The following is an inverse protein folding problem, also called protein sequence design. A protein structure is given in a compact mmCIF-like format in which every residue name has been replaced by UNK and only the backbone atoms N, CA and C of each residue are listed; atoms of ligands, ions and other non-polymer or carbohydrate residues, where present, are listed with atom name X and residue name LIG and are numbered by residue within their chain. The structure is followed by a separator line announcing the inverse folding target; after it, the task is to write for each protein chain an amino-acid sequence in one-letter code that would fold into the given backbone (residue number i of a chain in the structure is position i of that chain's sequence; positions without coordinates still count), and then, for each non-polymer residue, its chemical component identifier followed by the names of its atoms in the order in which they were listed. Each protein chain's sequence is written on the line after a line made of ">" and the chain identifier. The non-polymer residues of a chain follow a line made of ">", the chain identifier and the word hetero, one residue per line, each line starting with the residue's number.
data_IF_027573709156
#
_entry.id   IF_027573709156
#
_cell.length_a   1.000
_cell.length_b   1.000
_cell.length_c   1.000
_cell.angle_alpha   90.00
_cell.angle_beta   90.00
_cell.angle_gamma   90.00
#
_symmetry.space_group_name_H-M   'P 1'
#
loop_
_entity.id
_entity.type
_entity.pdbx_description
1 polymer ?
#
# COMPACT_ATOMS: atom_id res chain seq x y z
N UNK A 1 -1.38 -41.31 -24.37
CA UNK A 1 0.01 -40.51 -23.18
C UNK A 1 -0.13 -39.40 -23.06
N UNK A 2 -0.52 -38.82 -21.85
CA UNK A 2 -0.93 -37.20 -21.53
C UNK A 2 0.72 -36.75 -20.91
N UNK A 3 0.76 -35.41 -21.44
CA UNK A 3 2.42 -34.96 -20.85
C UNK A 3 1.72 -35.11 -19.17
N UNK A 4 3.08 -35.35 -18.58
CA UNK A 4 2.94 -35.30 -17.15
C UNK A 4 2.85 -33.91 -16.54
N UNK A 5 2.00 -34.20 -15.34
CA UNK A 5 1.50 -33.44 -14.30
C UNK A 5 2.69 -32.26 -13.69
N UNK A 6 3.05 -30.94 -13.84
CA UNK A 6 3.43 -29.82 -13.83
C UNK A 6 3.85 -30.38 -12.17
N UNK A 7 5.23 -30.80 -11.55
CA UNK A 7 5.01 -30.77 -10.18
C UNK A 7 4.70 -29.33 -9.08
N UNK A 8 3.75 -29.96 -8.31
CA UNK A 8 3.22 -29.23 -7.08
C UNK A 8 4.79 -28.09 -7.02
N UNK A 9 4.85 -26.34 -7.33
CA UNK A 9 5.73 -25.67 -6.86
C UNK A 9 5.39 -25.20 -5.06
N UNK A 10 5.43 -25.97 -4.14
CA UNK A 10 5.81 -25.76 -2.63
C UNK A 10 6.92 -24.44 -2.77
N UNK A 11 7.08 -23.72 -3.87
CA UNK A 11 8.00 -22.62 -3.71
C UNK A 11 8.47 -22.10 -2.35
N UNK A 12 8.76 -23.05 -0.94
CA UNK A 12 10.44 -21.83 -0.60
C UNK A 12 11.24 -21.27 -1.22
N UNK A 13 10.72 -20.89 -2.15
CA UNK A 13 11.92 -19.63 -2.51
C UNK A 13 11.83 -18.47 -1.25
N UNK A 14 13.04 -18.58 -1.60
CA UNK A 14 13.75 -17.27 -0.14
C UNK A 14 13.38 -16.29 -1.11
N UNK A 15 12.57 -15.44 -0.86
CA UNK A 15 12.40 -14.03 -1.99
C UNK A 15 13.27 -12.85 -0.95
N UNK A 16 14.78 -13.55 -1.64
CA UNK A 16 15.96 -12.70 -1.07
C UNK A 16 16.41 -11.77 -2.18
N UNK A 17 15.42 -12.12 -3.45
CA UNK A 17 16.58 -11.57 -4.76
C UNK A 17 15.16 -10.57 -5.41
N UNK A 18 15.94 -9.96 -5.88
CA UNK A 18 15.06 -8.92 -6.50
C UNK A 18 14.30 -8.88 -7.86
N UNK A 19 14.79 -9.75 -8.35
CA UNK A 19 14.54 -10.39 -10.06
C UNK A 19 12.91 -11.40 -9.59
N UNK A 20 12.87 -11.67 -8.55
CA UNK A 20 11.60 -12.95 -7.90
C UNK A 20 10.76 -12.51 -7.57
N UNK A 21 10.51 -11.01 -7.15
CA UNK A 21 9.54 -9.65 -6.62
C UNK A 21 9.27 -9.14 -7.81
N UNK A 22 9.72 -8.82 -8.80
CA UNK A 22 9.00 -8.23 -9.96
C UNK A 22 8.59 -9.13 -10.90
N UNK A 23 8.82 -10.55 -10.97
CA UNK A 23 8.54 -11.54 -12.03
C UNK A 23 6.81 -12.19 -10.68
N UNK A 24 6.72 -11.65 -9.47
CA UNK A 24 5.58 -11.40 -8.66
C UNK A 24 4.86 -10.44 -8.94
N UNK A 25 5.37 -9.36 -8.78
CA UNK A 25 4.61 -8.24 -9.07
C UNK A 25 3.78 -7.95 -10.12
N UNK A 26 4.25 -8.40 -11.50
CA UNK A 26 3.40 -8.85 -12.65
C UNK A 26 3.34 -9.97 -12.86
N UNK A 27 3.06 -10.95 -12.73
CA UNK A 27 2.13 -12.05 -12.52
C UNK A 27 0.93 -12.05 -11.50
N UNK A 28 1.15 -10.52 -10.67
CA UNK A 28 -0.35 -10.98 -9.73
C UNK A 28 -1.02 -9.42 -10.05
N UNK A 29 -1.17 -8.74 -11.62
CA UNK A 29 -2.19 -8.39 -12.23
C UNK A 29 -2.62 -6.83 -11.62
N UNK A 30 -1.25 -6.26 -10.96
CA UNK A 30 -1.62 -4.72 -10.59
C UNK A 30 -1.82 -4.49 -9.47
N UNK A 31 -1.57 -4.67 -8.37
CA UNK A 31 -2.05 -3.88 -7.20
C UNK A 31 -0.89 -4.39 -5.61
N UNK A 32 -0.41 -3.20 -5.68
CA UNK A 32 0.08 -2.95 -4.20
C UNK A 32 0.24 -1.70 -4.19
N UNK A 33 0.16 -1.38 -3.27
CA UNK A 33 0.45 0.12 -2.47
C UNK A 33 0.81 -0.36 -1.02
N UNK A 34 2.21 -0.70 -0.68
CA UNK A 34 2.73 -0.40 0.22
C UNK A 34 3.02 0.96 0.59
N UNK A 35 1.97 1.68 1.29
CA UNK A 35 2.22 3.02 1.82
C UNK A 35 3.09 3.13 3.39
N UNK A 36 3.91 4.07 2.99
CA UNK A 36 4.44 4.69 4.24
C UNK A 36 4.04 5.66 4.64
N UNK A 37 4.00 5.61 6.22
CA UNK A 37 3.04 6.79 6.59
C UNK A 37 4.29 7.02 7.35
N UNK A 38 4.89 8.92 7.01
CA UNK A 38 5.88 9.34 7.94
C UNK A 38 5.41 10.62 8.73
N UNK A 39 5.14 10.91 10.10
CA UNK A 39 5.16 11.84 10.62
C UNK A 39 5.94 12.02 11.12
N UNK A 40 6.83 13.80 11.21
CA UNK A 40 7.71 14.50 11.27
C UNK A 40 7.16 15.64 12.14
N UNK A 41 7.98 15.44 13.63
CA UNK A 41 7.49 16.25 14.47
C UNK A 41 9.02 17.53 14.96
N UNK A 42 8.83 18.60 15.15
CA UNK A 42 9.52 19.35 15.52
C UNK A 42 9.71 19.52 16.71
N UNK A 43 10.40 18.65 17.48
CA UNK A 43 10.60 18.66 18.85
C UNK A 43 11.42 19.90 19.58
N UNK A 44 12.12 20.95 18.73
CA UNK A 44 12.78 21.93 18.79
C UNK A 44 12.04 23.14 19.68
N UNK A 45 12.83 24.25 20.27
CA UNK A 45 12.27 25.41 20.44
C UNK A 45 11.98 26.16 19.31
N UNK A 46 12.86 26.79 18.60
CA UNK A 46 12.82 26.94 16.74
C UNK A 46 11.92 26.63 15.78
N UNK A 47 11.19 27.36 14.92
CA UNK A 47 10.75 27.00 13.91
C UNK A 47 11.80 26.25 12.92
N UNK A 48 11.80 25.34 11.90
CA UNK A 48 12.51 24.32 11.15
C UNK A 48 11.98 24.29 9.95
N UNK A 49 12.86 24.38 8.81
CA UNK A 49 12.12 23.74 7.07
C UNK A 49 13.01 22.91 6.98
N UNK A 50 11.64 21.74 6.47
CA UNK A 50 11.75 20.58 6.15
C UNK A 50 11.50 20.36 4.55
N UNK A 51 12.38 19.52 3.85
CA UNK A 51 12.65 18.59 2.55
C UNK A 51 13.21 17.66 2.18
N UNK A 52 12.64 17.18 1.28
CA UNK A 52 12.85 15.88 0.76
C UNK A 52 12.47 14.78 1.72
N UNK A 53 11.49 14.61 2.05
CA UNK A 53 10.72 13.82 3.00
C UNK A 53 11.23 12.50 2.09
N UNK A 54 11.25 11.01 2.64
CA UNK A 54 11.80 10.01 1.80
C UNK A 54 11.75 8.56 2.82
N UNK A 55 12.64 7.22 1.66
CA UNK A 55 12.89 6.34 2.42
C UNK A 55 14.31 6.21 2.32
N UNK A 56 15.25 5.86 3.33
CA UNK A 56 16.63 5.32 3.54
C UNK A 56 16.55 4.40 3.10
N UNK A 57 17.46 3.43 2.15
CA UNK A 57 17.53 1.87 2.31
C UNK A 57 18.62 1.54 2.60
N UNK A 58 19.83 2.49 3.88
CA UNK A 58 20.93 1.76 4.19
C UNK A 58 22.28 2.24 2.82
N UNK A 59 23.08 1.66 3.49
CA UNK A 59 24.21 2.03 2.78
C UNK A 59 24.43 0.37 2.06
N UNK A 60 25.31 0.48 0.84
CA UNK A 60 25.16 -0.45 -0.06
C UNK A 60 26.51 -1.50 0.20
N UNK A 61 27.76 -0.66 0.11
CA UNK A 61 28.82 -1.55 1.32
C UNK A 61 29.74 -0.73 1.87
N UNK A 62 29.92 -1.69 2.99
CA UNK A 62 30.80 -1.11 4.56
C UNK A 62 31.55 0.11 4.15
N UNK A 63 32.45 -0.19 3.25
CA UNK A 63 33.44 0.41 3.12
C UNK A 63 32.91 1.87 1.99
N UNK A 64 31.66 2.12 1.36
CA UNK A 64 31.38 2.95 0.52
C UNK A 64 30.19 3.26 1.54
N UNK A 65 30.28 4.67 1.69
CA UNK A 65 29.51 5.93 2.12
C UNK A 65 28.49 6.09 1.94
N UNK A 66 28.07 5.87 0.39
CA UNK A 66 27.10 6.35 -0.29
C UNK A 66 25.61 5.60 0.49
N UNK A 67 25.03 6.38 1.27
CA UNK A 67 23.65 5.98 1.16
C UNK A 67 22.57 6.72 0.37
N UNK A 68 21.74 5.09 0.30
CA UNK A 68 20.59 5.03 -1.10
C UNK A 68 19.55 5.93 0.00
N UNK A 69 19.13 6.61 -0.40
CA UNK A 69 17.73 7.69 -0.16
C UNK A 69 17.06 8.07 -1.32
N UNK A 70 15.72 7.32 -1.53
CA UNK A 70 14.60 8.22 -2.78
C UNK A 70 13.12 8.81 -1.66
N UNK A 71 13.09 9.87 -2.44
CA UNK A 71 12.26 10.91 -2.49
C UNK A 71 10.94 10.16 -3.30
N UNK A 72 10.22 9.32 -2.84
CA UNK A 72 8.80 9.12 -3.84
C UNK A 72 8.14 10.63 -3.79
N UNK A 73 7.67 10.57 -4.29
CA UNK A 73 5.94 11.27 -4.32
C UNK A 73 5.06 11.32 -3.31
N UNK A 74 4.64 11.97 -2.42
CA UNK A 74 3.95 12.05 -1.61
C UNK A 74 2.17 12.05 -2.01
N UNK A 75 1.58 11.20 -1.42
CA UNK A 75 -0.12 11.34 -2.09
C UNK A 75 -0.77 11.91 -1.08
N UNK A 76 -1.61 12.70 -1.65
CA UNK A 76 -2.52 13.45 -0.74
C UNK A 76 -3.77 12.23 -0.34
N UNK A 77 -3.52 11.81 0.93
CA UNK A 77 -3.98 10.63 1.72
C UNK A 77 -4.76 11.20 2.89
N UNK A 78 -5.57 11.14 3.46
CA UNK A 78 -5.88 11.86 4.92
C UNK A 78 -5.25 13.02 5.29
N UNK A 79 -4.64 13.06 5.97
CA UNK A 79 -4.00 14.67 6.75
C UNK A 79 -1.97 14.64 6.02
N UNK A 80 -2.59 13.64 5.14
CA UNK A 80 -1.31 13.45 4.49
C UNK A 80 -0.76 14.74 3.30
N UNK A 81 0.01 15.21 3.73
CA UNK A 81 1.18 16.78 3.14
C UNK A 81 1.32 15.96 1.65
N UNK A 82 1.12 17.14 0.71
CA UNK A 82 2.37 16.58 -0.59
C UNK A 82 3.02 17.94 -0.86
N UNK A 83 3.29 18.70 -0.25
CA UNK A 83 4.44 19.67 0.23
C UNK A 83 6.11 19.00 0.33
N UNK A 84 6.45 20.07 -1.23
CA UNK A 84 7.84 19.35 -0.95
C UNK A 84 9.22 19.68 0.05
N UNK A 85 8.70 21.18 0.30
CA UNK A 85 9.17 21.99 1.51
C UNK A 85 8.13 22.64 2.36
N UNK A 86 8.23 22.13 3.47
CA UNK A 86 7.28 22.76 4.64
C UNK A 86 8.29 23.85 5.75
N UNK A 87 7.23 24.58 6.24
CA UNK A 87 7.63 24.98 7.65
C UNK A 87 7.59 24.07 8.21
N UNK A 88 7.96 23.97 9.54
CA UNK A 88 7.65 23.77 11.07
C UNK A 88 7.50 24.87 12.48
N UNK A 89 6.46 24.97 13.08
CA UNK A 89 6.75 25.61 14.07
C UNK A 89 7.09 24.99 15.02
N UNK A 90 7.58 25.29 16.28
CA UNK A 90 7.88 24.65 17.59
C UNK A 90 6.74 23.67 18.09
N UNK A 91 7.20 22.43 17.78
CA UNK A 91 6.16 21.29 18.01
C UNK A 91 4.87 21.37 17.04
N UNK A 92 5.03 21.57 16.30
CA UNK A 92 4.25 21.02 14.84
C UNK A 92 4.60 19.98 14.36
N UNK A 93 4.00 19.04 13.64
CA UNK A 93 3.71 17.66 13.45
C UNK A 93 3.00 18.06 11.91
N UNK A 94 3.65 17.59 11.01
CA UNK A 94 3.26 16.88 9.41
C UNK A 94 3.53 15.28 8.89
N UNK A 95 2.43 14.83 8.68
CA UNK A 95 2.25 13.44 7.68
C UNK A 95 2.84 13.92 6.59
N UNK A 96 3.37 12.64 5.78
CA UNK A 96 3.60 11.98 4.81
C UNK A 96 3.42 10.68 4.31
N UNK A 97 2.42 10.57 3.38
CA UNK A 97 1.58 9.45 2.61
C UNK A 97 2.72 9.07 1.53
N UNK A 98 3.95 7.63 1.59
CA UNK A 98 4.59 8.10 0.73
C UNK A 98 3.86 6.71 0.02
N UNK A 99 4.69 6.26 -1.37
CA UNK A 99 4.74 4.95 -2.11
C UNK A 99 5.77 4.24 -1.88
N UNK A 100 6.11 3.52 -1.27
CA UNK A 100 7.06 2.65 -1.10
C UNK A 100 7.85 1.92 -2.53
N UNK A 101 7.15 1.09 -2.94
CA UNK A 101 7.44 0.63 -4.75
C UNK A 101 8.25 1.68 -5.49
N UNK A 102 7.05 2.85 -5.36
CA UNK A 102 8.43 4.08 -6.38
C UNK A 102 9.57 4.26 -5.45
N UNK A 103 9.44 4.35 -4.31
CA UNK A 103 10.85 4.49 -3.35
C UNK A 103 11.94 3.42 -3.98
N UNK A 104 11.42 1.85 -4.01
CA UNK A 104 12.15 0.94 -4.13
C UNK A 104 13.05 1.04 -5.84
N UNK A 105 11.62 1.36 -6.57
CA UNK A 105 11.85 0.93 -8.38
C UNK A 105 12.72 2.52 -8.73
N UNK A 106 12.60 3.33 -7.88
CA UNK A 106 13.91 4.41 -7.89
C UNK A 106 15.41 3.58 -7.56
N UNK A 107 15.36 3.08 -6.47
CA UNK A 107 16.59 2.36 -6.20
C UNK A 107 17.00 1.55 -7.01
N UNK A 108 16.29 1.01 -7.98
CA UNK A 108 16.74 -0.33 -9.03
C UNK A 108 17.46 0.49 -10.53
N UNK A 109 16.25 1.57 -10.41
CA UNK A 109 17.24 2.40 -11.47
C UNK A 109 18.80 3.07 -11.58
N UNK A 110 18.74 2.95 -10.23
CA UNK A 110 20.09 3.60 -9.84
C UNK A 110 21.01 3.15 -10.29
N UNK A 111 22.29 2.95 -11.24
CA UNK A 111 23.25 2.39 -11.59
C UNK A 111 24.32 1.53 -10.71
N UNK A 112 23.60 1.19 -9.28
CA UNK A 112 24.94 1.06 -8.42
C UNK A 112 24.00 -0.37 -8.38
N UNK A 113 25.17 -1.58 -8.84
CA UNK A 113 24.78 -2.86 -8.41
C UNK A 113 23.91 -2.94 -7.55
N UNK A 114 23.13 -3.71 -6.78
CA UNK A 114 22.03 -3.95 -6.21
C UNK A 114 22.21 -5.73 -5.60
N UNK A 115 23.45 -5.81 -4.62
CA UNK A 115 23.37 -6.89 -4.10
C UNK A 115 22.17 -8.08 -4.01
N UNK A 116 21.82 -9.15 -4.27
CA UNK A 116 20.56 -9.94 -3.92
C UNK A 116 20.56 -9.92 -2.83
N UNK A 117 20.55 -9.23 -1.69
CA UNK A 117 19.78 -8.87 -0.16
C UNK A 117 18.96 -8.26 -0.07
N UNK A 118 17.77 -7.47 -0.80
CA UNK A 118 16.84 -6.73 -0.09
C UNK A 118 16.97 -6.08 0.88
N UNK A 119 17.30 -4.70 1.10
CA UNK A 119 17.53 -4.41 2.65
C UNK A 119 16.69 -4.82 3.38
N UNK A 120 16.98 -5.17 4.42
CA UNK A 120 16.22 -5.88 5.66
C UNK A 120 15.29 -4.88 6.50
N UNK A 121 15.89 -3.49 6.51
CA UNK A 121 14.90 -2.31 7.01
C UNK A 121 15.00 -0.99 6.19
N UNK A 122 14.14 -0.29 6.19
CA UNK A 122 13.80 0.83 6.19
C UNK A 122 13.86 1.95 7.05
N UNK A 123 14.29 3.14 6.25
CA UNK A 123 13.86 3.99 7.47
C UNK A 123 13.39 5.28 7.03
N UNK A 124 12.64 6.01 7.67
CA UNK A 124 12.02 7.82 7.20
C UNK A 124 13.68 8.26 7.20
N UNK A 125 13.55 9.50 5.78
CA UNK A 125 14.80 10.13 6.01
C UNK A 125 14.16 11.82 5.37
N UNK A 126 14.66 12.90 6.21
CA UNK A 126 14.21 13.96 5.89
C UNK A 126 15.33 15.20 5.85
N UNK A 127 15.23 15.96 4.69
CA UNK A 127 16.27 16.90 4.68
C UNK A 127 15.67 17.93 5.83
N UNK A 128 16.60 19.04 6.56
CA UNK A 128 16.58 19.58 7.50
C UNK A 128 17.30 20.81 7.23
N UNK A 129 16.96 22.45 7.10
CA UNK A 129 17.49 23.47 5.99
C UNK A 129 18.40 23.91 7.12
N UNK A 130 19.43 24.18 6.55
CA UNK A 130 21.19 24.49 7.36
C UNK A 130 21.90 22.98 8.06
N UNK A 131 21.13 22.08 7.84
CA UNK A 131 21.99 21.08 8.45
C UNK A 131 22.75 19.97 6.95
N UNK A 132 23.73 19.56 7.33
CA UNK A 132 24.20 19.19 6.65
C UNK A 132 24.01 17.53 6.14
N UNK A 133 23.80 16.74 6.91
CA UNK A 133 23.16 15.77 6.60
C UNK A 133 21.79 15.50 6.64
N UNK A 134 20.90 14.34 5.86
CA UNK A 134 19.66 13.88 6.04
C UNK A 134 19.73 13.60 7.70
N UNK A 135 18.32 14.09 8.03
CA UNK A 135 17.89 13.36 9.27
C UNK A 135 17.53 12.27 8.99
N UNK A 136 17.24 10.86 10.00
CA UNK A 136 16.98 9.40 10.04
C UNK A 136 15.92 9.22 11.06
N UNK A 137 14.77 9.04 10.83
CA UNK A 137 14.35 8.27 11.97
C UNK A 137 15.13 7.19 12.91
N UNK A 138 14.71 6.82 14.51
CA UNK A 138 15.79 5.95 15.40
C UNK A 138 15.47 4.53 14.58
N UNK A 139 16.36 3.80 14.59
CA UNK A 139 16.57 2.62 14.05
C UNK A 139 15.30 1.93 14.85
N UNK A 140 15.08 1.63 16.08
CA UNK A 140 14.13 0.94 16.56
C UNK A 140 12.57 1.33 16.05
N UNK A 141 12.49 2.63 14.93
CA UNK A 141 11.17 3.19 14.31
C UNK A 141 11.41 2.78 12.84
N UNK A 142 12.83 1.90 12.42
CA UNK A 142 12.72 1.42 10.95
C UNK A 142 11.49 0.24 10.49
N UNK A 143 11.04 -0.17 9.33
CA UNK A 143 10.36 -1.33 8.79
C UNK A 143 11.20 -1.78 8.28
N UNK A 144 10.80 -3.23 8.59
CA UNK A 144 11.19 -4.48 8.09
C UNK A 144 10.46 -4.39 6.89
N UNK A 145 11.11 -4.85 5.67
CA UNK A 145 9.90 -4.98 4.60
C UNK A 145 9.90 -6.67 4.50
N UNK A 146 9.19 -7.41 4.27
CA UNK A 146 9.03 -8.45 4.17
C UNK A 146 8.37 -9.02 3.10
N UNK A 147 9.07 -9.80 2.27
CA UNK A 147 9.09 -10.20 0.69
C UNK A 147 7.16 -10.94 0.50
N UNK A 148 6.39 -11.06 1.49
CA UNK A 148 5.35 -11.98 1.67
C UNK A 148 4.58 -10.48 2.10
N UNK A 149 5.01 -9.33 2.76
CA UNK A 149 4.15 -8.08 3.36
C UNK A 149 3.52 -7.78 2.26
N UNK A 150 1.61 -7.70 2.71
CA UNK A 150 1.02 -6.75 1.74
C UNK A 150 0.21 -5.82 2.74
N UNK A 151 0.18 -4.50 3.03
CA UNK A 151 0.35 -3.42 3.99
C UNK A 151 -0.72 -3.06 3.58
N UNK A 152 -1.99 -2.67 3.64
CA UNK A 152 -3.25 -1.25 3.70
C UNK A 152 -3.38 -0.64 4.73
N UNK A 153 -3.53 0.78 4.07
CA UNK A 153 -3.87 2.03 5.10
C UNK A 153 -5.19 2.51 5.16
N UNK A 154 -6.02 2.23 6.39
CA UNK A 154 -7.79 2.50 6.74
C UNK A 154 -7.97 3.07 6.62
N UNK A 155 -7.74 4.02 6.18
CA UNK A 155 -8.53 5.68 6.12
C UNK A 155 -9.42 5.80 5.18
N UNK A 156 -9.44 5.76 3.93
CA UNK A 156 -9.80 7.05 3.22
C UNK A 156 -10.82 6.43 1.45
N UNK A 157 -10.38 5.08 1.46
CA UNK A 157 -10.82 4.42 0.39
C UNK A 157 -11.20 2.86 0.07
N UNK A 158 -11.92 2.63 1.08
CA UNK A 158 -12.50 1.07 0.91
C UNK A 158 -12.97 0.60 0.11
N UNK A 159 -11.73 0.64 -1.47
CA UNK A 159 -12.42 -0.46 -2.69
C UNK A 159 -13.04 -1.54 -2.06
N UNK A 160 -14.58 -1.79 -2.33
CA UNK A 160 -14.44 -3.37 -2.48
C UNK A 160 -13.78 -4.53 -2.66
N UNK A 161 -12.79 -4.22 -3.31
CA UNK A 161 -11.24 -5.22 -3.77
C UNK A 161 -10.95 -5.24 -2.21
N UNK A 162 -10.58 -4.47 -1.54
CA UNK A 162 -9.56 -4.01 -0.38
C UNK A 162 -10.47 -4.71 0.59
N UNK A 163 -11.88 -4.19 0.98
CA UNK A 163 -12.21 -4.72 2.17
C UNK A 163 -12.77 -6.32 1.90
N UNK A 164 -12.65 -6.77 0.63
CA UNK A 164 -13.31 -8.18 0.29
C UNK A 164 -11.64 -9.05 0.72
N UNK A 165 -10.93 -8.37 0.53
CA UNK A 165 -9.09 -9.12 0.43
C UNK A 165 -9.01 -9.02 2.25
N UNK A 166 -9.29 -7.94 2.37
CA UNK A 166 -9.16 -8.06 4.28
C UNK A 166 -10.52 -9.43 4.61
N UNK A 167 -11.43 -9.17 4.56
CA UNK A 167 -12.36 -10.23 4.96
C UNK A 167 -12.23 -11.86 4.85
N UNK A 168 -11.38 -11.89 3.60
CA UNK A 168 -10.72 -13.26 2.85
C UNK A 168 -9.53 -13.89 3.98
N UNK A 169 -8.64 -12.66 3.99
CA UNK A 169 -7.82 -13.18 4.76
C UNK A 169 -7.90 -13.01 6.53
N UNK A 170 -8.52 -12.72 6.92
CA UNK A 170 -9.33 -12.70 8.57
C UNK A 170 -10.11 -13.74 8.65
N UNK A 171 -11.22 -14.15 7.47
CA UNK A 171 -11.53 -15.63 7.88
C UNK A 171 -10.81 -16.75 7.50
N UNK A 172 -9.89 -16.49 6.46
CA UNK A 172 -9.29 -17.99 5.62
C UNK A 172 -8.09 -17.85 6.04
N UNK A 173 -7.45 -17.09 6.99
CA UNK A 173 -6.39 -16.99 7.48
C UNK A 173 -5.54 -18.41 8.51
N UNK A 174 -7.05 -18.74 9.16
CA UNK A 174 -7.06 -20.17 10.34
C UNK A 174 -7.23 -21.26 9.19
N UNK A 175 -7.16 -21.15 7.94
CA UNK A 175 -6.64 -22.92 7.02
C UNK A 175 -5.20 -22.60 7.59
N UNK A 176 -4.82 -23.82 7.66
CA UNK A 176 -3.20 -23.63 7.98
C UNK A 176 -2.23 -23.87 6.79
N UNK A 177 -2.90 -23.65 5.34
CA UNK A 177 -2.22 -23.53 4.52
C UNK A 177 -2.01 -22.11 4.74
N UNK A 178 -0.78 -21.45 5.04
CA UNK A 178 -0.18 -19.86 4.90
C UNK A 178 -0.13 -19.07 3.48
N UNK A 179 -0.93 -19.64 2.53
CA UNK A 179 -1.21 -19.24 1.51
C UNK A 179 -2.45 -18.60 1.43
N UNK A 180 -3.38 -18.94 2.33
CA UNK A 180 -4.56 -17.56 2.28
C UNK A 180 -4.71 -15.94 1.78
N UNK A 181 -3.92 -15.23 2.30
CA UNK A 181 -3.01 -14.17 1.57
C UNK A 181 -2.70 -14.20 -0.17
N UNK A 182 -2.28 -15.14 -0.34
CA UNK A 182 -2.18 -15.25 -2.18
C UNK A 182 -3.31 -15.66 -2.75
N UNK A 183 -4.35 -16.60 -1.89
CA UNK A 183 -5.28 -17.06 -2.68
C UNK A 183 -6.75 -15.73 -2.50
N UNK A 184 -6.33 -15.26 -1.56
CA UNK A 184 -7.55 -13.69 -1.37
C UNK A 184 -7.20 -12.62 -2.79
N UNK A 185 -6.18 -12.49 -3.29
CA UNK A 185 -5.61 -11.59 -4.35
C UNK A 185 -6.83 -11.53 -5.45
N UNK A 186 -6.77 -12.87 -5.94
CA UNK A 186 -7.87 -13.11 -7.42
C UNK A 186 -9.33 -12.65 -6.77
N UNK A 187 -9.64 -13.32 -5.59
CA UNK A 187 -11.16 -13.41 -5.46
C UNK A 187 -11.38 -11.59 -5.39
N UNK A 188 -10.12 -11.08 -4.72
CA UNK A 188 -10.35 -9.78 -4.21
C UNK A 188 -10.84 -8.99 -5.67
N UNK A 189 -10.06 -9.15 -6.44
CA UNK A 189 -9.91 -8.26 -7.42
C UNK A 189 -11.08 -8.74 -8.73
N UNK A 190 -11.45 -10.16 -8.57
CA UNK A 190 -13.01 -9.98 -8.97
C UNK A 190 -14.13 -9.39 -8.73
N UNK A 191 -14.16 -9.42 -7.15
CA UNK A 191 -15.08 -8.89 -6.42
C UNK A 191 -15.35 -7.44 -6.76
N UNK A 192 -13.86 -6.85 -6.35
CA UNK A 192 -13.68 -5.34 -6.77
C UNK A 192 -14.48 -4.46 -7.93
N UNK A 193 -14.09 -5.76 -9.23
CA UNK A 193 -14.90 -5.69 -11.05
C UNK A 193 -16.20 -5.77 -10.75
N UNK A 194 -16.58 -6.92 -10.31
CA UNK A 194 -18.08 -7.11 -10.10
C UNK A 194 -18.97 -5.94 -9.25
N UNK A 195 -18.20 -5.40 -8.44
CA UNK A 195 -19.17 -4.74 -6.98
C UNK A 195 -18.63 -3.53 -7.24
N UNK A 196 -18.62 -2.47 -7.76
CA UNK A 196 -17.97 -1.61 -7.43
C UNK A 196 -18.27 -0.64 -6.02
N UNK A 197 -18.29 0.13 -5.56
CA UNK A 197 -18.75 0.79 -4.50
C UNK A 197 -19.74 1.58 -5.01
N UNK A 198 -19.81 2.54 -6.07
CA UNK A 198 -21.25 3.05 -6.58
C UNK A 198 -22.56 2.10 -6.76
N UNK A 199 -22.31 0.89 -6.91
CA UNK A 199 -23.05 -0.17 -7.38
C UNK A 199 -24.25 -0.65 -5.74
N UNK A 200 -24.73 -1.46 -6.27
CA UNK A 200 -25.49 -2.05 -4.79
C UNK A 200 -24.40 -3.07 -4.15
N UNK A 201 -24.45 -3.14 -3.08
CA UNK A 201 -23.66 -4.71 -2.36
C UNK A 201 -23.92 -5.52 -2.59
N UNK A 202 -22.79 -6.70 -2.88
CA UNK A 202 -22.99 -8.28 -3.43
C UNK A 202 -23.43 -9.02 -2.45
N UNK A 203 -24.15 -9.71 -2.88
CA UNK A 203 -24.72 -11.01 -1.94
C UNK A 203 -24.02 -12.12 -1.57
N UNK A 204 -24.65 -12.71 -0.73
CA UNK A 204 -23.61 -14.02 -0.28
C UNK A 204 -23.82 -14.84 -1.26
N UNK A 205 -24.55 -15.19 -1.95
CA UNK A 205 -25.02 -16.50 -3.25
C UNK A 205 -23.76 -15.66 -4.21
N UNK A 206 -23.59 -13.75 -4.73
CA UNK A 206 -22.84 -13.70 -5.31
C UNK A 206 -21.30 -13.70 -5.13
N UNK A 207 -21.07 -13.77 -3.80
CA UNK A 207 -19.26 -14.12 -3.61
C UNK A 207 -19.21 -15.71 -3.50
N UNK A 208 -20.36 -16.52 -2.91
CA UNK A 208 -20.41 -18.32 -2.95
C UNK A 208 -19.79 -18.21 -4.43
N UNK A 209 -20.75 -17.76 -5.91
CA UNK A 209 -20.38 -17.89 -6.96
C UNK A 209 -18.94 -17.80 -7.35
N UNK A 210 -18.55 -16.45 -6.99
CA UNK A 210 -17.35 -15.72 -7.09
C UNK A 210 -15.79 -17.04 -6.23
N UNK A 211 -16.44 -17.21 -5.44
CA UNK A 211 -15.59 -18.38 -5.00
C UNK A 211 -15.25 -19.52 -5.37
N UNK A 212 -16.99 -20.09 -6.08
CA UNK A 212 -16.55 -21.31 -6.66
C UNK A 212 -15.92 -21.37 -7.92
N UNK A 213 -15.85 -20.25 -8.69
CA UNK A 213 -15.06 -19.72 -9.91
C UNK A 213 -13.74 -20.20 -9.84
N UNK A 214 -12.97 -19.64 -8.59
CA UNK A 214 -11.57 -19.97 -8.14
C UNK A 214 -11.80 -21.27 -7.40
N UNK A 215 -12.66 -22.27 -7.37
CA UNK A 215 -12.61 -23.45 -7.05
C UNK A 215 -11.54 -24.09 -6.64
N UNK A 216 -10.39 -23.81 -7.65
CA UNK A 216 -8.72 -24.46 -8.23
C UNK A 216 -7.72 -23.77 -6.32
N UNK A 217 -8.52 -22.85 -5.80
CA UNK A 217 -7.84 -22.17 -5.04
C UNK A 217 -8.18 -22.74 -3.29
N UNK A 218 -9.67 -23.03 -3.82
CA UNK A 218 -10.41 -23.69 -1.97
C UNK A 218 -10.48 -24.97 -2.63
N UNK A 219 -9.78 -25.96 -2.93
CA UNK A 219 -10.21 -27.03 -2.98
C UNK A 219 -11.02 -27.56 -1.96
N UNK A 220 -9.95 -27.16 -0.35
CA UNK A 220 -9.95 -28.58 0.39
C UNK A 220 -11.62 -27.87 1.18
N UNK A 221 -12.07 -26.49 0.84
CA UNK A 221 -13.13 -26.21 1.96
C UNK A 221 -14.61 -26.83 1.22
N UNK A 222 -15.37 -27.71 2.34
CA UNK A 222 -16.35 -27.91 2.00
C UNK A 222 -17.38 -26.86 1.96
N UNK A 223 -18.51 -27.39 1.00
CA UNK A 223 -19.94 -26.35 0.92
C UNK A 223 -19.95 -25.45 1.42
N UNK A 224 -20.19 -26.58 3.10
CA UNK A 224 -20.47 -25.88 3.79
C UNK A 224 -19.86 -24.35 4.29
N UNK A 225 -18.48 -24.68 4.25
CA UNK A 225 -16.87 -23.42 4.80
C UNK A 225 -17.31 -22.38 3.97
N UNK A 226 -17.26 -22.73 2.50
CA UNK A 226 -17.24 -21.76 1.56
C UNK A 226 -18.57 -20.74 1.60
N UNK A 227 -19.78 -20.95 1.83
CA UNK A 227 -21.11 -20.13 2.44
C UNK A 227 -20.82 -19.42 3.97
N UNK A 228 -20.25 -20.14 4.58
CA UNK A 228 -19.70 -19.24 5.66
C UNK A 228 -18.84 -18.32 5.62
N UNK A 229 -17.71 -18.55 4.52
CA UNK A 229 -16.67 -17.44 4.23
C UNK A 229 -17.70 -16.55 3.30
N UNK A 230 -18.54 -16.53 2.49
CA UNK A 230 -18.86 -16.04 1.78
C UNK A 230 -19.85 -15.49 1.98
N UNK A 231 -20.51 -15.70 3.30
CA UNK A 231 -21.44 -14.49 4.27
C UNK A 231 -20.48 -13.52 4.61
N UNK A 232 -19.96 -13.96 5.45
CA UNK A 232 -19.04 -12.69 6.32
C UNK A 232 -17.86 -11.86 5.40
N UNK A 233 -17.50 -12.37 4.20
CA UNK A 233 -17.39 -11.34 2.91
C UNK A 233 -18.34 -10.45 3.05
N UNK A 234 -19.13 -10.95 2.51
CA UNK A 234 -20.49 -10.07 2.17
C UNK A 234 -21.20 -8.93 2.93
N UNK A 235 -21.01 -9.24 3.81
CA UNK A 235 -21.51 -8.54 5.32
C UNK A 235 -20.27 -7.31 5.90
N UNK A 236 -19.04 -7.83 5.42
CA UNK A 236 -17.83 -6.50 5.56
C UNK A 236 -18.10 -5.81 4.71
N UNK A 237 -18.18 -6.35 3.10
CA UNK A 237 -17.88 -5.33 2.10
C UNK A 237 -19.50 -4.76 2.18
N UNK A 238 -20.37 -5.16 2.72
CA UNK A 238 -22.43 -4.47 2.74
C UNK A 238 -21.55 -3.17 4.22
N UNK A 239 -21.04 -3.22 4.97
CA UNK A 239 -20.57 -2.45 5.65
C UNK A 239 -19.27 -1.43 5.01
N UNK A 240 -18.41 -1.39 4.31
CA UNK A 240 -18.44 -0.47 3.51
C UNK A 240 -18.89 -0.19 2.19
N UNK A 241 -19.59 -0.24 1.89
CA UNK A 241 -20.82 0.48 1.22
C UNK A 241 -21.83 1.84 1.86
N UNK A 242 -22.20 1.04 3.28
CA UNK A 242 -22.75 1.89 4.46
C UNK A 242 -21.90 2.98 5.01
N UNK A 243 -20.65 2.56 4.72
CA UNK A 243 -20.14 4.11 5.10
C UNK A 243 -19.45 4.87 4.25
N UNK A 244 -19.44 4.50 3.18
CA UNK A 244 -19.25 5.11 1.85
C UNK A 244 -20.81 6.35 1.41
N UNK A 245 -21.35 5.64 1.53
CA UNK A 245 -23.11 6.52 1.51
C UNK A 245 -22.97 7.52 2.82
N UNK A 246 -23.35 7.21 3.80
CA UNK A 246 -23.31 8.05 4.94
C UNK A 246 -22.09 9.48 5.08
N UNK A 247 -20.81 9.23 4.38
CA UNK A 247 -19.74 10.10 4.32
C UNK A 247 -20.47 11.28 3.24
N UNK A 248 -20.39 12.53 3.47
CA UNK A 248 -21.28 13.47 2.33
C UNK A 248 -20.06 13.75 1.31
N UNK A 249 -20.66 13.69 -0.28
CA UNK A 249 -19.59 13.75 -1.16
C UNK A 249 -18.87 14.92 -1.03
N UNK A 250 -17.13 14.07 -0.96
CA UNK A 250 -16.32 15.46 -0.77
C UNK A 250 -16.65 16.29 -0.96
N UNK A 251 -17.05 17.62 -0.54
CA UNK A 251 -17.22 19.15 -0.86
C UNK A 251 -16.00 19.03 -1.95
N UNK A 252 -16.80 19.10 -3.34
CA UNK A 252 -16.06 19.86 -4.46
C UNK A 252 -15.35 21.22 -3.81
N UNK A 253 -14.48 20.95 -3.22
CA UNK A 253 -14.02 22.65 -2.57
C UNK A 253 -13.86 23.33 -4.27
N UNK A 254 -15.00 24.07 -4.48
CA UNK A 254 -15.42 24.86 -5.74
C UNK A 254 -14.12 26.46 -5.51
N UNK A 255 -13.35 25.77 -6.17
CA UNK A 255 -12.49 27.21 -6.91
C UNK A 255 -13.18 27.81 -7.51
N UNK A 256 -14.38 27.93 -7.35
CA UNK A 256 -15.27 29.29 -8.04
C UNK A 256 -14.16 30.34 -7.71
N UNK A 257 -12.98 30.46 -8.50
CA UNK A 257 -12.41 31.67 -8.64
C UNK A 257 -13.45 32.85 -10.29
N UNK A 258 -14.06 33.19 -9.25
CA UNK A 258 -14.89 34.53 -10.43
C UNK A 258 -13.65 35.40 -10.30
N UNK A 259 -13.65 35.14 -11.48
CA UNK A 259 -12.74 36.46 -11.92
C UNK A 259 -13.45 37.68 -12.46
N UNK A 260 -13.20 38.63 -11.69
CA UNK A 260 -14.04 39.89 -11.56
C UNK A 260 -13.16 40.56 -12.84
N UNK A 261 -13.44 40.98 -13.70
CA UNK A 261 -13.33 41.64 -14.99
C UNK A 261 -13.22 43.03 -14.37
N UNK A 262 -11.73 43.87 -14.63
CA UNK A 262 -11.95 45.76 -14.53
C UNK A 262 -12.93 45.96 -15.70
N UNK A 263 -13.46 47.07 -15.10
CA UNK A 263 -14.26 48.50 -15.77
C UNK A 263 -13.65 49.06 -16.13
N UNK A 264 -13.73 49.18 -17.66
CA UNK A 264 -12.95 50.13 -18.11
C UNK A 264 -13.72 51.74 -17.70
N UNK A 265 -12.93 52.51 -17.19
CA UNK A 265 -13.36 54.06 -17.00
C UNK A 265 -12.73 54.68 -18.09
N UNK A 266 -13.27 55.04 -18.77
CA UNK A 266 -13.19 56.66 -19.75
C UNK A 266 -13.11 57.64 -18.64
#
# INVERSE_FOLDING_TARGET
>A
MLPAAADGLSIRRSYKDWKNLELYIQAQGGWYVEMAEIEIENVSRNAVTISDVGIDFGTSRWYRRDRRSVVPRASKLGNGSTETRIRLEPFDRVTFVLDVWQAIAGVKSSRAPVKSSFPRRLRATVRVAGKRRKALSPWRRGWVVKGDQIAFMDHTMKDSGIVAYQAIVRYMADHETGDAGMLAIPVALEIKKSFPLSGPPPTTEQIEEILLSQSELFKDNSKAQRRIDAYYIARDIESAYHQSKVLPPPEENGTGHTSASPATNQ
#
